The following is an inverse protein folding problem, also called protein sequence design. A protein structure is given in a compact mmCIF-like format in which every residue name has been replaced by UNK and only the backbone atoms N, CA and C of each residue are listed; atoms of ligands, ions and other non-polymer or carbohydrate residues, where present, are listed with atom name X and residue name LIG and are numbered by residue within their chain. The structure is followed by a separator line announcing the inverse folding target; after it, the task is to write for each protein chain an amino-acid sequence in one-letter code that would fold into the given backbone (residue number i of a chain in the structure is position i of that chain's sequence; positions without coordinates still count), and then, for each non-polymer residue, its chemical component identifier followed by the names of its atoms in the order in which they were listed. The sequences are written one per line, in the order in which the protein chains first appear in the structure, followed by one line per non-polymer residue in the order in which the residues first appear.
data_IF_657102730196
#
_entry.id   IF_657102730196
#
_cell.length_a   1.000
_cell.length_b   1.000
_cell.length_c   1.000
_cell.angle_alpha   90.00
_cell.angle_beta   90.00
_cell.angle_gamma   90.00
#
_symmetry.space_group_name_H-M   'P 1'
#
loop_
_entity.id
_entity.type
_entity.pdbx_description
1 polymer ?
#
# COMPACT_ATOMS: atom_id res chain seq x y z
N UNK A 1 -5.74 40.53 9.72
CA UNK A 1 -5.61 40.33 8.70
C UNK A 1 -4.67 39.50 8.43
N UNK A 2 -5.36 37.86 8.21
CA UNK A 2 -5.90 37.33 7.41
C UNK A 2 -5.05 37.13 6.50
N UNK A 3 -4.65 35.31 6.47
CA UNK A 3 -4.26 34.63 5.76
C UNK A 3 -3.01 34.76 4.46
N UNK A 4 -1.87 34.11 4.88
CA UNK A 4 -1.08 34.11 3.82
C UNK A 4 -1.33 32.45 3.65
N UNK A 5 -2.43 31.78 3.19
CA UNK A 5 -2.52 30.29 2.94
C UNK A 5 -1.39 29.68 2.24
N UNK A 6 -0.64 28.68 2.30
CA UNK A 6 0.84 28.08 1.41
C UNK A 6 -0.20 27.33 0.59
N UNK A 7 -0.07 27.56 -0.76
CA UNK A 7 -0.52 27.02 -1.72
C UNK A 7 0.42 25.67 -2.51
N UNK A 8 0.33 24.98 -1.74
CA UNK A 8 1.20 23.66 -1.85
C UNK A 8 0.55 23.24 -3.46
N UNK A 9 1.48 23.71 -4.43
CA UNK A 9 1.26 23.45 -5.94
C UNK A 9 0.64 21.78 -5.91
N UNK A 10 -0.05 21.49 -6.90
CA UNK A 10 -0.49 20.06 -6.94
C UNK A 10 0.34 19.61 -7.71
N UNK A 11 1.39 19.11 -8.14
CA UNK A 11 1.93 18.52 -8.97
C UNK A 11 0.93 17.34 -9.70
N UNK A 12 0.41 17.19 -10.96
CA UNK A 12 -0.31 16.54 -11.60
C UNK A 12 0.56 15.29 -12.04
N UNK A 13 0.69 14.05 -11.51
CA UNK A 13 1.03 12.96 -12.48
C UNK A 13 2.06 12.36 -11.96
N UNK A 14 3.06 12.51 -10.84
CA UNK A 14 3.96 11.77 -10.06
C UNK A 14 2.95 10.75 -9.40
N UNK A 15 2.75 9.24 -10.05
CA UNK A 15 2.07 7.99 -9.70
C UNK A 15 2.69 7.83 -8.44
N UNK A 16 2.30 8.47 -7.10
CA UNK A 16 2.84 7.82 -5.57
C UNK A 16 2.93 6.53 -5.15
N UNK A 17 4.16 5.83 -5.25
CA UNK A 17 4.36 4.23 -4.96
C UNK A 17 4.77 4.51 -3.57
N UNK A 18 3.73 3.44 -2.55
CA UNK A 18 3.98 2.78 -1.54
C UNK A 18 4.86 1.39 -1.35
N UNK A 19 5.86 1.72 -0.52
CA UNK A 19 6.35 0.56 0.02
C UNK A 19 5.82 -0.16 1.77
N UNK A 20 5.08 -1.03 1.88
CA UNK A 20 4.62 -1.55 2.58
C UNK A 20 5.00 -3.41 3.24
N UNK A 21 4.87 -3.10 4.70
CA UNK A 21 4.97 -4.61 4.89
C UNK A 21 3.53 -5.06 5.68
N UNK A 22 3.56 -6.30 5.57
CA UNK A 22 2.70 -7.02 5.91
C UNK A 22 3.07 -8.08 7.51
N UNK A 23 2.67 -8.46 7.58
CA UNK A 23 2.72 -9.71 8.80
C UNK A 23 1.74 -10.97 8.32
N UNK A 24 2.49 -12.10 8.33
CA UNK A 24 1.51 -13.44 7.44
C UNK A 24 1.29 -13.91 8.73
N UNK A 25 0.53 -14.92 8.80
CA UNK A 25 -0.16 -15.58 10.03
C UNK A 25 1.14 -17.09 10.31
N UNK A 26 2.40 -16.99 9.97
CA UNK A 26 3.14 -17.80 9.97
C UNK A 26 4.60 -17.05 11.03
N UNK A 27 3.93 -15.45 11.30
CA UNK A 27 4.54 -14.32 11.85
C UNK A 27 5.95 -13.93 10.92
N UNK A 28 5.57 -14.70 10.00
CA UNK A 28 6.95 -13.93 8.47
C UNK A 28 6.44 -12.40 8.41
N UNK A 29 7.19 -11.88 7.78
CA UNK A 29 6.96 -10.39 7.34
C UNK A 29 7.22 -10.72 5.38
N UNK A 30 6.18 -9.96 5.12
CA UNK A 30 6.44 -9.59 3.18
C UNK A 30 6.32 -7.86 3.14
N UNK A 31 7.52 -7.78 2.24
CA UNK A 31 7.61 -6.31 1.70
C UNK A 31 7.01 -6.32 0.32
N UNK A 32 6.15 -5.26 0.28
CA UNK A 32 5.46 -5.20 -1.28
C UNK A 32 5.31 -3.88 -1.70
N UNK A 33 5.57 -3.34 -2.75
CA UNK A 33 5.43 -2.00 -3.54
C UNK A 33 4.02 -1.70 -4.34
N UNK A 34 3.13 -0.75 -4.46
CA UNK A 34 2.20 -0.50 -5.14
C UNK A 34 1.83 0.70 -5.18
N UNK A 35 0.92 1.36 -6.02
CA UNK A 35 0.49 2.55 -6.09
C UNK A 35 -1.27 2.99 -5.40
N UNK A 36 -1.05 1.78 -5.44
CA UNK A 36 -3.06 1.66 -4.77
C UNK A 36 -2.54 0.81 -3.08
N UNK A 37 -2.97 1.01 -2.11
CA UNK A 37 -2.57 0.39 -1.01
C UNK A 37 -3.63 -0.43 -0.51
N UNK A 38 -5.09 0.14 -0.78
CA UNK A 38 -6.58 -0.22 -0.40
C UNK A 38 -6.68 -1.70 -1.35
N UNK A 39 -6.24 -1.42 -2.79
CA UNK A 39 -6.93 -2.11 -3.78
C UNK A 39 -6.04 -3.31 -3.61
N UNK A 40 -4.16 -3.31 -2.90
CA UNK A 40 -3.42 -4.11 -2.88
C UNK A 40 -3.46 -5.19 -1.36
N UNK A 41 -4.12 -4.45 -0.40
CA UNK A 41 -5.01 -5.09 0.92
C UNK A 41 -6.29 -6.15 0.37
N UNK A 42 -6.95 -5.81 -0.80
CA UNK A 42 -7.83 -6.81 -0.79
C UNK A 42 -7.59 -7.82 -1.73
N UNK A 43 -6.35 -7.62 -2.60
CA UNK A 43 -6.11 -8.88 -3.26
C UNK A 43 -5.11 -9.75 -2.22
N UNK A 44 -4.79 -9.18 -1.43
CA UNK A 44 -4.22 -11.07 -0.36
C UNK A 44 -4.73 -11.10 0.22
N UNK A 45 -5.97 -10.37 0.98
CA UNK A 45 -7.31 -11.24 1.22
C UNK A 45 -7.49 -11.97 0.58
N UNK A 46 -7.80 -11.65 -0.71
CA UNK A 46 -8.41 -12.61 -1.53
C UNK A 46 -7.59 -13.67 -1.84
N UNK A 47 -6.55 -13.60 -1.80
CA UNK A 47 -5.49 -14.53 -2.31
C UNK A 47 -4.77 -14.45 -3.95
N UNK A 48 -4.83 -13.24 -4.00
CA UNK A 48 -4.67 -13.31 -5.35
C UNK A 48 -3.17 -12.06 -5.84
N UNK A 49 -2.85 -12.24 -5.02
CA UNK A 49 -1.98 -10.30 -4.53
C UNK A 49 -0.40 -11.31 -5.30
N UNK A 50 0.12 -12.16 -4.31
CA UNK A 50 1.45 -12.81 -4.32
C UNK A 50 1.33 -14.30 -4.05
N UNK A 51 1.72 -15.11 -4.79
CA UNK A 51 2.37 -16.59 -4.67
C UNK A 51 2.44 -16.78 -3.37
N UNK A 52 3.47 -15.84 -2.81
CA UNK A 52 4.13 -15.89 -1.39
C UNK A 52 2.74 -16.42 -0.04
N UNK A 53 2.26 -14.98 -0.09
CA UNK A 53 1.14 -14.52 0.60
C UNK A 53 0.05 -15.45 0.19
N UNK A 54 -0.27 -16.05 -0.69
CA UNK A 54 -1.43 -16.86 -1.36
C UNK A 54 -1.95 -18.19 -0.48
N UNK A 55 -0.62 -18.95 -0.30
CA UNK A 55 -0.39 -20.03 1.14
C UNK A 55 -0.26 -20.02 2.73
N UNK A 56 0.09 -18.27 2.84
CA UNK A 56 0.15 -17.84 4.21
C UNK A 56 -0.74 -16.64 4.67
N UNK A 57 -1.68 -16.45 4.00
CA UNK A 57 -2.54 -15.24 3.99
C UNK A 57 -2.35 -14.58 4.97
N UNK A 58 -1.69 -13.32 5.30
CA UNK A 58 -1.61 -12.51 5.87
C UNK A 58 -2.75 -11.83 6.63
N UNK A 59 -3.45 -11.79 7.59
CA UNK A 59 -3.90 -10.81 8.34
C UNK A 59 -3.00 -9.34 9.08
#
# INVERSE_FOLDING_TARGET
MSKEMDEVDADSSADTWFVYILRCVDRSLYTGITKDVSRRCEQHNAGTASRYTRSRLPV
#
